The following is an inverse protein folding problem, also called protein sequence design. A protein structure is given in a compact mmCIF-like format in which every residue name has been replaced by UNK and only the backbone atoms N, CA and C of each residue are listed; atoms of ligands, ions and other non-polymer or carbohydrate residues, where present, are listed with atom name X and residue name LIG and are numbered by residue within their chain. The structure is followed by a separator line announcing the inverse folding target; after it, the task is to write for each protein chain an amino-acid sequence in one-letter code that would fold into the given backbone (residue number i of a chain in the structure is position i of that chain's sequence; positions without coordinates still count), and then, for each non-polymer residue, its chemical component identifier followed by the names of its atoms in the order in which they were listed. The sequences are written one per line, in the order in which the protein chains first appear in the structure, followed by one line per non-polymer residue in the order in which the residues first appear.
data_IF_625701767562
#
_entry.id   IF_625701767562
#
_cell.length_a   1.000
_cell.length_b   1.000
_cell.length_c   1.000
_cell.angle_alpha   90.00
_cell.angle_beta   90.00
_cell.angle_gamma   90.00
#
_symmetry.space_group_name_H-M   'P 1'
#
loop_
_entity.id
_entity.type
_entity.pdbx_description
1 polymer ?
#
# COMPACT_ATOMS: atom_id res chain seq x y z
N UNK A 1 24.59 0.40 -6.31
CA UNK A 1 23.46 0.19 -5.31
C UNK A 1 22.20 0.08 -6.06
N UNK A 2 22.47 -1.11 -5.77
CA UNK A 2 20.71 -2.19 -6.44
C UNK A 2 19.88 -1.33 -5.52
N UNK A 3 18.52 -0.33 -5.80
CA UNK A 3 17.06 -0.03 -5.45
C UNK A 3 16.31 -1.80 -5.37
N UNK A 4 16.26 -1.95 -4.17
CA UNK A 4 15.30 -2.94 -4.04
C UNK A 4 13.75 -3.15 -4.85
N UNK A 5 13.87 -4.31 -5.41
CA UNK A 5 12.66 -4.49 -6.53
C UNK A 5 12.25 -5.78 -5.79
N UNK A 6 10.98 -6.27 -6.35
CA UNK A 6 10.00 -7.68 -6.20
C UNK A 6 9.03 -7.01 -5.57
N UNK A 7 8.18 -8.52 -5.36
CA UNK A 7 6.58 -8.46 -5.13
C UNK A 7 6.92 -8.20 -2.81
N UNK A 8 6.08 -7.39 -2.45
CA UNK A 8 5.81 -7.01 -1.35
C UNK A 8 4.64 -7.28 -0.82
N UNK A 9 4.49 -8.18 0.51
CA UNK A 9 3.32 -8.03 0.87
C UNK A 9 3.16 -7.20 2.38
N UNK A 10 2.15 -6.13 2.98
CA UNK A 10 1.85 -5.29 4.13
C UNK A 10 0.32 -6.05 4.70
N UNK A 11 0.32 -6.94 5.70
CA UNK A 11 -0.69 -7.11 6.47
C UNK A 11 -0.70 -5.88 7.54
N UNK A 12 -2.34 -5.55 7.36
CA UNK A 12 -2.68 -4.18 8.12
C UNK A 12 -2.56 -3.22 7.16
N UNK A 13 -3.14 -2.50 6.05
CA UNK A 13 -2.68 -1.26 5.62
C UNK A 13 -2.75 -0.33 6.63
N UNK A 14 -4.45 -0.48 6.91
CA UNK A 14 -4.72 0.85 8.12
C UNK A 14 -5.11 2.23 7.30
N UNK A 15 -4.53 3.24 7.51
CA UNK A 15 -4.35 4.35 7.03
C UNK A 15 -3.75 4.47 5.81
N UNK A 16 -3.11 3.43 5.54
CA UNK A 16 -2.39 3.70 3.96
C UNK A 16 -0.90 4.63 4.13
N UNK A 17 -0.84 5.32 5.37
CA UNK A 17 0.70 6.16 5.63
C UNK A 17 1.87 5.19 4.99
N UNK A 18 1.94 4.19 5.75
CA UNK A 18 3.07 3.35 5.58
C UNK A 18 3.11 2.70 4.33
N UNK A 19 2.01 2.26 3.59
CA UNK A 19 2.07 1.98 2.14
C UNK A 19 2.78 3.08 1.20
N UNK A 20 1.93 4.09 1.19
CA UNK A 20 2.45 5.56 0.51
C UNK A 20 4.04 5.22 1.04
N UNK A 21 4.63 5.96 2.04
CA UNK A 21 5.73 5.71 2.16
C UNK A 21 6.72 4.60 1.76
N UNK A 22 6.24 3.65 1.53
CA UNK A 22 7.28 2.19 1.25
C UNK A 22 7.09 2.42 -0.32
N UNK A 23 6.30 2.49 -1.40
CA UNK A 23 5.67 2.88 -2.68
C UNK A 23 6.91 3.63 -3.15
N UNK A 24 6.91 5.41 -2.17
CA UNK A 24 7.78 7.08 -2.59
C UNK A 24 9.32 6.13 -2.69
N UNK A 25 9.30 5.55 -1.10
CA UNK A 25 10.99 5.24 -0.86
C UNK A 25 11.66 3.89 -2.13
N UNK A 26 10.77 3.36 -2.52
CA UNK A 26 11.38 1.85 -3.29
C UNK A 26 10.24 1.95 -4.27
N UNK A 27 10.29 2.86 -5.69
CA UNK A 27 9.55 2.60 -6.80
C UNK A 27 9.73 1.87 -7.42
N UNK A 28 10.72 0.69 -7.46
CA UNK A 28 10.75 -1.16 -8.39
C UNK A 28 9.94 -2.07 -7.40
N UNK A 29 9.27 -1.73 -6.55
CA UNK A 29 8.75 -2.77 -5.58
C UNK A 29 6.89 -2.68 -6.17
N UNK A 30 6.40 -4.10 -6.11
CA UNK A 30 4.98 -4.32 -6.01
C UNK A 30 4.42 -4.62 -4.75
N UNK A 31 3.77 -3.66 -4.40
CA UNK A 31 3.07 -3.43 -3.03
C UNK A 31 1.82 -4.44 -3.03
N UNK A 32 1.34 -5.15 -2.22
CA UNK A 32 0.20 -5.73 -2.02
C UNK A 32 -0.21 -5.46 -0.37
N UNK A 33 -1.23 -4.54 -0.19
CA UNK A 33 -2.09 -4.23 1.01
C UNK A 33 -3.29 -5.45 1.29
N UNK A 34 -2.85 -5.53 2.51
CA UNK A 34 -4.50 -6.47 3.13
C UNK A 34 -4.90 -6.00 4.23
N UNK A 35 -6.20 -5.25 4.33
CA UNK A 35 -6.90 -5.24 5.67
C UNK A 35 -8.14 -5.54 5.52
N UNK A 36 -8.49 -5.76 7.28
CA UNK A 36 -9.95 -6.57 7.56
C UNK A 36 -10.64 -5.68 7.25
N UNK A 37 -10.76 -4.16 7.64
CA UNK A 37 -11.36 -3.02 7.09
C UNK A 37 -11.59 -2.39 6.01
N UNK A 38 -12.66 -2.32 5.41
CA UNK A 38 -12.97 -1.68 3.68
C UNK A 38 -12.92 -0.40 4.67
N UNK A 39 -13.37 0.14 5.15
CA UNK A 39 -13.57 1.37 5.55
C UNK A 39 -11.84 2.20 6.13
N UNK A 40 -11.04 1.70 6.32
CA UNK A 40 -10.14 1.83 6.38
C UNK A 40 -9.31 1.92 4.86
N UNK A 41 -9.42 0.82 3.59
CA UNK A 41 -8.86 1.43 2.53
C UNK A 41 -9.52 2.62 1.90
N UNK A 42 -11.00 2.81 1.94
CA UNK A 42 -12.04 3.83 1.80
C UNK A 42 -11.25 5.20 2.69
N UNK A 43 -10.70 5.33 3.95
CA UNK A 43 -10.18 6.84 4.34
C UNK A 43 -8.42 7.06 3.67
N UNK A 44 -7.87 5.55 3.36
CA UNK A 44 -6.53 6.12 2.46
C UNK A 44 -6.60 6.46 1.72
N UNK A 45 -7.99 5.81 0.27
CA UNK A 45 -8.01 6.86 -0.52
C UNK A 45 -8.51 8.06 -0.82
N UNK A 46 -9.44 8.47 0.02
CA UNK A 46 -10.33 9.40 0.03
C UNK A 46 -9.33 10.74 0.85
N UNK A 47 -8.55 10.44 1.64
CA UNK A 47 -7.88 11.16 2.82
C UNK A 47 -6.31 11.43 2.68
N UNK A 48 -5.91 10.17 2.68
CA UNK A 48 -4.12 10.14 2.30
C UNK A 48 -3.43 9.29 1.05
N UNK A 49 -4.39 9.84 -0.19
CA UNK A 49 -3.90 9.63 -1.68
C UNK A 49 -3.36 8.25 -2.05
N UNK A 50 -4.36 7.02 -1.47
CA UNK A 50 -3.85 5.47 -1.63
C UNK A 50 -4.49 5.65 -3.34
N UNK A 51 -3.51 5.21 -4.38
CA UNK A 51 -3.83 5.05 -5.35
C UNK A 51 -3.77 3.46 -5.63
N UNK A 52 -5.24 2.87 -6.52
CA UNK A 52 -5.17 1.33 -7.39
C UNK A 52 -4.03 1.39 -8.00
N UNK A 53 -3.10 2.14 -8.98
CA UNK A 53 -2.18 1.75 -9.61
C UNK A 53 -1.04 2.12 -9.17
N UNK A 54 -0.93 2.51 -7.50
CA UNK A 54 -0.06 2.07 -7.18
C UNK A 54 0.51 0.87 -6.13
N UNK A 55 -0.76 0.34 -5.51
CA UNK A 55 -1.09 -0.65 -4.71
C UNK A 55 -1.88 -1.83 -4.69
N UNK A 56 -2.34 -2.74 -4.78
CA UNK A 56 -3.07 -3.38 -4.91
C UNK A 56 -4.08 -4.15 -3.13
N UNK A 57 -4.80 -3.10 -3.10
CA UNK A 57 -5.35 -3.92 -1.81
C UNK A 57 -6.48 -5.00 -1.59
N UNK A 58 -6.20 -5.74 -1.13
CA UNK A 58 -7.11 -7.27 -0.62
C UNK A 58 -7.87 -6.99 1.16
N UNK A 59 -9.28 -7.48 0.31
CA UNK A 59 -10.00 -7.28 1.93
C UNK A 59 -10.26 -8.29 2.29
N UNK A 60 -9.65 -9.29 3.77
CA UNK A 60 -10.09 -10.48 4.64
C UNK A 60 -10.25 -10.47 5.77
#
# INVERSE_FOLDING_TARGET
NSQPSGNWLLIGLGGGVLTMKLIRAFPKIHLTGVDIDSEMIRIAKKWFGLDDSLTKCVID
#
